data_IF_504450967762
#
_entry.id   IF_504450967762
#
_cell.length_a   1.000
_cell.length_b   1.000
_cell.length_c   1.000
_cell.angle_alpha   90.00
_cell.angle_beta   90.00
_cell.angle_gamma   90.00
#
_symmetry.space_group_name_H-M   'P 1'
#
loop_
_entity.id
_entity.type
_entity.pdbx_description
1 polymer ?
#
# COMPACT_ATOMS: atom_id res chain seq x y z
N UNK A 1 -6.92 -3.67 3.76
CA UNK A 1 -5.74 -2.71 4.27
C UNK A 1 -6.51 -1.49 4.89
N UNK A 2 -5.55 -1.45 6.30
CA UNK A 2 -6.16 -0.13 6.72
C UNK A 2 -6.47 1.37 5.75
N UNK A 3 -5.63 1.26 4.65
CA UNK A 3 -5.46 2.35 3.68
C UNK A 3 -7.04 2.50 2.80
N UNK A 4 -7.45 1.45 3.39
CA UNK A 4 -9.07 1.08 2.44
C UNK A 4 -10.16 2.15 3.37
N UNK A 5 -9.63 2.46 4.91
CA UNK A 5 -10.35 3.07 5.15
C UNK A 5 -10.24 4.87 5.31
N UNK A 6 -9.34 5.39 4.60
CA UNK A 6 -8.91 6.47 4.27
C UNK A 6 -9.76 6.72 3.25
N UNK A 7 -9.46 7.98 2.25
CA UNK A 7 -10.19 8.61 1.41
C UNK A 7 -8.78 8.82 0.44
N UNK A 8 -9.10 8.14 -0.76
CA UNK A 8 -7.91 7.82 -1.44
C UNK A 8 -7.42 9.34 -1.53
N UNK A 9 -5.71 9.26 -2.07
CA UNK A 9 -5.09 10.44 -2.26
C UNK A 9 -5.27 11.43 -1.07
N UNK A 10 -6.08 11.91 -0.26
CA UNK A 10 -6.06 12.43 1.16
C UNK A 10 -4.40 12.13 1.81
N UNK A 11 -4.14 13.26 2.19
CA UNK A 11 -2.85 13.43 3.24
C UNK A 11 -2.58 12.22 4.35
N UNK A 12 -3.27 11.41 5.36
CA UNK A 12 -3.65 10.70 5.83
C UNK A 12 -3.52 9.41 5.06
N UNK A 13 -3.87 8.85 3.48
CA UNK A 13 -3.76 8.38 3.17
C UNK A 13 -2.16 7.93 2.04
N UNK A 14 -1.66 8.96 2.18
CA UNK A 14 -0.28 9.14 1.53
C UNK A 14 0.40 8.63 2.48
N UNK A 15 0.75 9.76 3.90
CA UNK A 15 1.60 9.38 5.33
C UNK A 15 1.32 7.59 5.59
N UNK A 16 0.46 7.39 5.23
CA UNK A 16 0.32 5.32 5.39
C UNK A 16 0.74 5.15 4.34
N UNK A 17 0.15 5.23 3.15
CA UNK A 17 1.25 4.53 1.72
C UNK A 17 2.99 4.63 2.13
N UNK A 18 3.30 6.08 2.55
CA UNK A 18 4.99 5.91 2.95
C UNK A 18 5.42 4.83 3.85
N UNK A 19 4.66 5.00 5.30
CA UNK A 19 5.05 4.18 5.59
C UNK A 19 4.82 2.66 5.15
N UNK A 20 4.11 2.00 4.51
CA UNK A 20 4.00 0.86 4.18
C UNK A 20 4.86 0.63 3.11
N UNK A 21 5.63 1.73 2.62
CA UNK A 21 6.80 1.34 1.41
C UNK A 21 7.89 0.98 2.13
N UNK A 22 8.65 1.48 3.28
CA UNK A 22 9.50 1.32 4.51
C UNK A 22 9.29 0.40 5.44
N UNK A 23 8.43 0.13 5.68
CA UNK A 23 7.92 -0.93 7.07
C UNK A 23 6.62 -0.75 7.60
N UNK A 24 5.93 -1.81 6.50
CA UNK A 24 4.54 -1.68 6.70
C UNK A 24 4.04 -2.53 7.65
N UNK A 25 2.71 -1.83 8.25
CA UNK A 25 2.33 -2.41 9.56
C UNK A 25 1.51 -3.84 8.91
N UNK A 26 1.46 -3.97 7.57
CA UNK A 26 1.00 -5.33 7.09
C UNK A 26 1.76 -6.04 6.33
N UNK A 27 1.78 -7.71 6.58
CA UNK A 27 2.69 -8.26 5.60
C UNK A 27 2.98 -7.81 4.15
N UNK A 28 4.35 -8.23 3.66
CA UNK A 28 4.34 -8.25 2.21
C UNK A 28 3.13 -8.94 1.76
N UNK A 29 2.97 -9.97 1.89
CA UNK A 29 1.65 -10.45 1.19
C UNK A 29 0.50 -9.97 1.07
N UNK A 30 0.25 -9.26 2.27
CA UNK A 30 -1.33 -8.37 2.24
C UNK A 30 -0.98 -7.27 1.90
N UNK A 31 -0.28 -6.89 1.78
CA UNK A 31 0.26 -5.46 0.50
C UNK A 31 0.27 -5.31 -0.43
N UNK A 32 0.90 -6.63 -0.74
CA UNK A 32 1.16 -6.82 -2.49
C UNK A 32 -0.18 -7.17 -2.95
N UNK A 33 -1.19 -8.37 -2.71
CA UNK A 33 -2.38 -8.44 -2.87
C UNK A 33 -2.96 -7.41 -3.10
N UNK A 34 -3.07 -6.09 -2.08
CA UNK A 34 -3.74 -5.54 -1.71
C UNK A 34 -3.38 -4.37 -3.25
N UNK A 35 -2.14 -3.87 -3.65
CA UNK A 35 -1.70 -3.26 -4.61
C UNK A 35 -2.20 -3.82 -6.36
N UNK A 36 -2.51 -5.46 -5.67
CA UNK A 36 -2.40 -5.97 -7.35
C UNK A 36 -4.36 -5.71 -7.48
N UNK A 37 -5.08 -5.60 -6.27
CA UNK A 37 -6.64 -5.20 -6.25
C UNK A 37 -6.90 -3.92 -7.16
N UNK A 38 -5.99 -2.89 -6.85
CA UNK A 38 -5.72 -1.58 -6.89
C UNK A 38 -5.31 -1.27 -8.57
N UNK A 39 -4.87 -2.49 -9.24
CA UNK A 39 -4.38 -2.04 -10.67
C UNK A 39 -2.98 -2.14 -10.91
N UNK A 40 -2.33 -1.91 -9.37
CA UNK A 40 -0.85 -1.99 -9.28
C UNK A 40 0.04 -3.00 -10.38
N UNK A 41 0.94 -3.07 -11.24
CA UNK A 41 1.84 -3.73 -11.25
C UNK A 41 3.09 -3.65 -10.52
N UNK A 42 3.67 -5.21 -9.63
CA UNK A 42 4.54 -5.57 -9.10
C UNK A 42 5.60 -5.97 -9.60
N UNK A 43 6.97 -5.29 -9.71
CA UNK A 43 7.56 -5.81 -10.66
C UNK A 43 8.91 -5.90 -8.77
N UNK A 44 9.76 -6.90 -9.22
CA UNK A 44 11.07 -6.87 -8.44
C UNK A 44 12.20 -6.23 -9.46
N UNK A 45 12.86 -5.14 -8.87
CA UNK A 45 13.40 -4.51 -9.54
C UNK A 45 15.25 -5.27 -9.84
N UNK A 46 15.82 -5.11 -10.30
CA UNK A 46 17.29 -6.15 -11.17
C UNK A 46 18.15 -5.41 -9.78
#
# INVERSE_FOLDING_TARGET
MIMNKKEQDSEDYNDLREICKENCLHTTYEFHHWLIEKGYLLVRPE
#
